data_IF_813838416615
#
_entry.id   IF_813838416615
#
_cell.length_a   1.000
_cell.length_b   1.000
_cell.length_c   1.000
_cell.angle_alpha   90.00
_cell.angle_beta   90.00
_cell.angle_gamma   90.00
#
_symmetry.space_group_name_H-M   'P 1'
#
loop_
_entity.id
_entity.type
_entity.pdbx_description
1 polymer ?
#
# COMPACT_ATOMS: atom_id res chain seq x y z
N UNK A 1 18.11 -9.66 -3.72
CA UNK A 1 17.88 -10.82 -4.01
C UNK A 1 16.33 -10.88 -4.72
N UNK A 2 16.73 -11.04 -6.02
CA UNK A 2 15.40 -10.48 -6.98
C UNK A 2 13.73 -11.41 -6.63
N UNK A 3 12.88 -10.65 -6.73
CA UNK A 3 11.69 -11.91 -5.82
C UNK A 3 11.40 -11.60 -4.58
N UNK A 4 12.42 -11.18 -4.00
CA UNK A 4 12.12 -10.85 -2.40
C UNK A 4 11.96 -9.44 -1.77
N UNK A 5 10.56 -9.39 -1.11
CA UNK A 5 9.81 -7.90 -0.78
C UNK A 5 11.10 -7.66 0.65
N UNK A 6 10.67 -6.53 1.27
CA UNK A 6 11.52 -6.06 2.88
C UNK A 6 10.73 -6.15 3.74
N UNK A 7 10.82 -5.55 4.52
CA UNK A 7 9.94 -5.40 5.74
C UNK A 7 10.75 -3.84 6.09
N UNK A 8 10.56 -2.71 5.69
CA UNK A 8 11.19 -1.00 5.88
C UNK A 8 10.63 -0.46 6.96
N UNK A 9 9.11 -1.29 7.82
CA UNK A 9 9.18 -1.21 9.22
C UNK A 9 8.27 -1.75 9.67
N UNK A 10 8.39 -2.58 11.01
CA UNK A 10 7.33 -3.66 11.48
C UNK A 10 6.16 -2.71 12.47
N UNK A 11 5.40 -3.36 12.63
CA UNK A 11 4.07 -2.86 13.23
C UNK A 11 2.74 -4.34 12.96
N UNK A 12 1.58 -3.83 13.78
CA UNK A 12 0.72 -4.86 13.99
C UNK A 12 -0.56 -4.06 13.80
N UNK A 13 -0.69 -3.02 13.24
CA UNK A 13 -2.11 -2.32 13.21
C UNK A 13 -2.57 -2.63 11.71
N UNK A 14 -1.68 -2.13 11.29
CA UNK A 14 -2.15 -2.31 9.23
C UNK A 14 -0.48 -2.74 8.88
N UNK A 15 -1.01 -2.92 7.65
CA UNK A 15 -0.25 -3.49 6.31
C UNK A 15 -0.61 -2.48 5.17
N UNK A 16 1.02 -2.21 5.27
CA UNK A 16 1.25 -0.80 4.35
C UNK A 16 1.99 -1.40 2.82
N UNK A 17 1.14 -2.39 1.96
CA UNK A 17 2.06 -2.94 0.81
C UNK A 17 2.36 -1.79 -0.26
N UNK A 18 3.52 -1.76 -0.81
CA UNK A 18 3.97 -0.70 -1.67
C UNK A 18 5.47 -1.34 -2.57
N UNK A 19 5.99 0.13 -3.44
CA UNK A 19 6.74 -0.22 -4.42
C UNK A 19 7.45 1.54 -4.73
N UNK A 20 8.55 1.56 -5.00
CA UNK A 20 9.19 2.75 -5.79
C UNK A 20 9.04 3.91 -4.63
N UNK A 21 8.67 5.29 -5.36
CA UNK A 21 8.02 6.44 -4.26
C UNK A 21 7.01 5.72 -3.10
N UNK A 22 6.10 5.05 -3.59
CA UNK A 22 4.72 4.82 -2.24
C UNK A 22 6.02 4.31 -0.65
N UNK A 23 7.07 3.94 -1.12
CA UNK A 23 7.57 3.28 0.22
C UNK A 23 8.54 4.65 1.35
N UNK A 24 8.50 5.77 0.47
CA UNK A 24 9.24 6.95 0.75
C UNK A 24 7.47 7.53 1.25
N UNK A 25 6.61 7.80 0.51
CA UNK A 25 5.58 8.34 1.27
C UNK A 25 4.90 7.71 2.54
N UNK A 26 4.46 6.33 2.39
CA UNK A 26 4.59 5.24 3.57
C UNK A 26 5.68 5.43 4.43
N UNK A 27 6.64 5.82 5.01
CA UNK A 27 7.44 6.02 5.54
C UNK A 27 6.78 7.49 6.48
N UNK A 28 6.91 8.17 5.74
CA UNK A 28 7.00 9.97 6.05
C UNK A 28 5.32 9.63 6.92
N UNK A 29 4.21 9.51 6.23
CA UNK A 29 3.01 9.01 6.65
C UNK A 29 2.89 8.58 8.44
N UNK A 30 3.75 7.32 8.54
CA UNK A 30 2.95 6.41 9.47
C UNK A 30 4.68 7.43 10.54
N UNK A 31 5.35 8.07 10.06
CA UNK A 31 6.07 8.85 11.04
C UNK A 31 6.18 9.92 11.52
N UNK A 32 4.80 10.63 10.92
CA UNK A 32 4.35 11.84 10.76
C UNK A 32 2.97 11.56 11.76
N UNK A 33 2.53 10.16 11.79
CA UNK A 33 1.64 9.50 12.79
C UNK A 33 1.70 8.73 13.64
N UNK A 34 2.14 9.29 14.76
CA UNK A 34 3.75 8.42 15.89
C UNK A 34 2.81 7.67 16.17
N UNK A 35 1.50 7.90 16.23
CA UNK A 35 0.71 6.30 17.01
C UNK A 35 0.26 5.37 16.08
N UNK A 36 0.73 4.84 14.87
CA UNK A 36 0.76 4.21 14.06
C UNK A 36 1.46 3.15 13.82
N UNK A 37 1.32 1.86 14.22
CA UNK A 37 2.35 0.82 14.22
C UNK A 37 1.50 0.11 12.91
N UNK A 38 3.06 0.06 11.74
CA UNK A 38 2.68 -0.21 10.19
C UNK A 38 3.70 -1.21 9.97
N UNK A 39 3.49 -2.66 9.38
CA UNK A 39 4.07 -3.31 8.32
C UNK A 39 4.33 -2.49 7.02
N UNK A 40 5.45 -1.85 6.60
CA UNK A 40 5.59 -1.43 5.36
C UNK A 40 6.20 -2.41 4.55
N UNK A 41 5.78 -3.08 3.89
CA UNK A 41 6.48 -4.04 2.24
C UNK A 41 6.56 -3.17 1.41
N UNK A 42 7.88 -3.46 1.18
CA UNK A 42 8.63 -2.56 0.05
C UNK A 42 9.00 -4.10 -0.90
N UNK A 43 7.93 -4.17 -1.75
CA UNK A 43 7.60 -5.22 -2.32
C UNK A 43 9.47 -5.32 -3.49
N UNK A 44 9.66 -4.27 -4.01
CA UNK A 44 11.36 -4.02 -4.89
C UNK A 44 11.01 -4.85 -6.18
N UNK A 45 9.96 -6.19 -6.43
CA UNK A 45 10.14 -6.82 -7.53
C UNK A 45 8.34 -7.21 -7.59
N UNK A 46 7.94 -6.64 -8.88
CA UNK A 46 6.76 -7.40 -9.48
C UNK A 46 6.35 -8.09 -9.63
N UNK A 47 7.21 -8.57 -10.44
CA UNK A 47 7.53 -10.31 -11.25
C UNK A 47 8.99 -10.41 -11.31
N UNK A 48 9.46 -11.53 -11.11
CA UNK A 48 8.60 -12.00 -9.66
C UNK A 48 7.94 -11.31 -8.41
N UNK A 49 7.03 -11.81 -8.00
CA UNK A 49 6.36 -11.18 -6.96
C UNK A 49 6.56 -12.42 -5.41
N UNK A 50 7.08 -11.52 -4.43
CA UNK A 50 7.08 -12.00 -3.06
C UNK A 50 5.81 -12.10 -2.48
N UNK A 51 4.61 -13.13 -2.69
CA UNK A 51 3.68 -13.38 -2.13
C UNK A 51 3.60 -13.74 -1.08
N UNK A 52 4.37 -14.35 -0.65
CA UNK A 52 4.44 -15.12 0.72
C UNK A 52 5.04 -14.18 1.73
N UNK A 53 5.39 -13.34 1.50
CA UNK A 53 6.11 -12.27 2.59
C UNK A 53 4.26 -11.18 2.64
N UNK A 54 3.66 -10.73 1.77
CA UNK A 54 2.47 -10.05 1.65
C UNK A 54 1.26 -10.83 2.63
N UNK A 55 1.60 -12.39 2.63
CA UNK A 55 0.15 -12.88 3.08
C UNK A 55 0.83 -13.06 4.72
N UNK A 56 1.87 -12.94 4.87
CA UNK A 56 2.53 -13.18 6.07
C UNK A 56 2.17 -12.16 6.77
N UNK A 57 2.56 -10.64 6.50
CA UNK A 57 1.96 -9.15 6.78
C UNK A 57 0.51 -9.04 7.25
N UNK A 58 -0.15 -9.40 6.16
CA UNK A 58 -2.07 -9.46 6.24
C UNK A 58 -2.41 -9.93 7.29
N UNK A 59 -1.99 -11.41 7.46
CA UNK A 59 -2.56 -12.41 8.19
C UNK A 59 -1.91 -11.66 9.68
N UNK A 60 -0.85 -11.22 10.12
CA UNK A 60 -0.50 -10.53 11.29
C UNK A 60 -1.09 -9.08 11.68
N UNK A 61 -2.23 -8.40 10.44
CA UNK A 61 -2.10 -6.92 11.21
C UNK A 61 -3.68 -7.20 10.71
N UNK A 62 -4.34 -8.26 10.07
CA UNK A 62 -5.73 -7.83 9.72
C UNK A 62 -6.13 -6.72 8.80
N UNK A 63 -5.62 -5.83 8.43
CA UNK A 63 -6.18 -4.31 7.80
C UNK A 63 -4.42 -4.45 6.41
N UNK A 64 -5.10 -3.47 5.28
CA UNK A 64 -4.71 -3.56 4.06
C UNK A 64 -4.66 -2.17 3.21
N UNK A 65 -3.59 -1.84 3.37
CA UNK A 65 -3.84 -0.53 2.36
C UNK A 65 -2.56 -0.72 1.07
N UNK A 66 -2.58 -0.84 0.14
CA UNK A 66 -1.47 -0.95 -1.09
C UNK A 66 -1.87 0.48 -1.90
N UNK A 67 -0.12 1.01 -1.89
CA UNK A 67 0.06 2.25 -2.28
C UNK A 67 1.09 2.18 -3.43
N UNK A 68 0.51 2.90 -4.35
CA UNK A 68 1.70 3.11 -5.92
C UNK A 68 1.24 4.52 -6.60
N UNK A 69 2.34 4.47 -7.34
CA UNK A 69 2.03 5.48 -8.27
C UNK A 69 1.14 5.47 -9.52
N UNK A 70 1.03 4.39 -10.04
CA UNK A 70 0.15 4.05 -10.66
C UNK A 70 -1.22 4.05 -10.92
N UNK A 71 -2.04 4.12 -12.17
CA UNK A 71 -3.53 4.56 -12.01
C UNK A 71 -4.17 3.72 -10.91
N UNK A 72 -5.37 3.36 -10.57
CA UNK A 72 -6.27 3.05 -9.72
C UNK A 72 -6.50 1.88 -10.66
N UNK A 73 -7.40 2.48 -11.72
CA UNK A 73 -8.01 1.41 -12.46
C UNK A 73 -6.64 0.72 -13.77
N UNK A 74 -6.52 -0.42 -13.58
CA UNK A 74 -5.32 -1.29 -14.88
C UNK A 74 -4.10 -1.22 -13.26
N UNK A 75 -3.56 -0.51 -12.52
CA UNK A 75 -2.55 -0.70 -11.80
C UNK A 75 -2.27 -1.70 -10.48
N UNK A 76 -1.22 -2.38 -10.61
CA UNK A 76 -0.64 -3.67 -9.91
C UNK A 76 -2.11 -3.99 -8.19
N UNK A 77 -2.25 -2.83 -7.91
CA UNK A 77 -3.28 -2.94 -7.07
C UNK A 77 -4.29 -3.46 -7.06
N UNK A 78 -4.92 -3.48 -8.35
CA UNK A 78 -6.17 -4.17 -8.67
C UNK A 78 -5.82 -5.65 -7.73
N UNK A 79 -4.89 -6.24 -8.37
CA UNK A 79 -4.56 -7.91 -8.74
C UNK A 79 -3.85 -8.02 -7.12
N UNK A 80 -3.17 -7.58 -6.70
CA UNK A 80 -2.43 -7.56 -5.20
C UNK A 80 -3.77 -7.32 -4.44
N UNK A 81 -5.02 -7.18 -4.49
CA UNK A 81 -6.33 -6.69 -3.46
C UNK A 81 -6.93 -8.01 -3.98
N UNK A 82 -7.15 -8.62 -5.06
CA UNK A 82 -7.79 -9.95 -5.47
C UNK A 82 -6.83 -10.83 -5.25
N UNK A 83 -5.54 -11.02 -5.03
CA UNK A 83 -4.56 -11.78 -4.41
C UNK A 83 -4.74 -12.10 -3.28
N UNK A 84 -5.04 -10.61 -2.06
CA UNK A 84 -5.01 -10.60 -0.83
C UNK A 84 -6.22 -11.46 -0.01
N UNK A 85 -7.36 -10.63 -1.03
CA UNK A 85 -9.01 -11.21 -0.48
C UNK A 85 -8.97 -13.18 -1.02
N UNK A 86 -8.44 -13.24 -1.84
CA UNK A 86 -8.78 -14.59 -2.21
C UNK A 86 -7.95 -15.63 -1.15
N UNK A 87 -6.89 -15.32 -0.51
CA UNK A 87 -6.06 -15.98 0.50
C UNK A 87 -5.74 -15.66 1.94
N UNK A 88 -6.53 -14.38 2.07
CA UNK A 88 -6.21 -13.87 3.36
C UNK A 88 -7.80 -13.65 3.79
N UNK A 89 -8.76 -13.92 3.21
CA UNK A 89 -10.25 -13.14 3.68
C UNK A 89 -10.24 -13.12 4.96
N UNK A 90 -10.43 -14.66 5.73
CA UNK A 90 -10.58 -14.72 6.98
C UNK A 90 -9.59 -14.02 7.76
N UNK A 91 -8.46 -13.51 7.63
CA UNK A 91 -8.05 -12.96 8.41
C UNK A 91 -7.88 -11.38 8.48
N UNK A 92 -8.98 -10.93 7.75
CA UNK A 92 -9.15 -9.10 7.30
C UNK A 92 -10.30 -8.26 7.82
N UNK A 93 -9.96 -7.55 8.38
CA UNK A 93 -11.07 -6.60 9.44
C UNK A 93 -11.38 -6.13 8.83
N UNK A 94 -11.19 -5.59 7.91
CA UNK A 94 -11.47 -4.44 6.83
C UNK A 94 -11.30 -4.68 5.25
N UNK A 95 -11.87 -3.94 4.51
CA UNK A 95 -11.73 -4.08 3.06
C UNK A 95 -9.80 -3.69 2.72
N UNK A 96 -9.79 -4.29 1.51
CA UNK A 96 -8.46 -4.19 1.05
C UNK A 96 -8.64 -2.96 0.48
N UNK A 97 -8.04 -2.02 0.83
CA UNK A 97 -7.92 -0.37 0.24
C UNK A 97 -7.10 -0.33 -0.87
N UNK A 98 -6.83 0.39 -1.27
CA UNK A 98 -6.21 0.76 -2.69
C UNK A 98 -6.16 2.45 -2.62
N UNK A 99 -4.95 2.94 -2.57
CA UNK A 99 -4.26 4.05 -3.01
C UNK A 99 -3.22 4.41 -4.32
N UNK A 100 -3.95 5.03 -4.98
CA UNK A 100 -3.42 5.04 -6.31
C UNK A 100 -3.25 6.15 -6.75
N UNK A 101 -2.57 6.64 -8.13
CA UNK A 101 -3.15 7.79 -8.80
C UNK A 101 -3.90 8.10 -9.38
N UNK A 102 -4.33 9.12 -10.03
CA UNK A 102 -5.64 9.46 -11.00
C UNK A 102 -5.86 8.50 -11.99
N UNK A 103 -6.91 8.60 -12.50
CA UNK A 103 -7.35 7.96 -13.61
C UNK A 103 -7.18 8.54 -14.91
N UNK A 104 -6.59 9.54 -15.07
CA UNK A 104 -6.35 10.57 -16.32
C UNK A 104 -4.52 10.00 -16.07
N UNK A 105 -4.25 10.92 -17.69
CA UNK A 105 -2.67 10.76 -17.92
C UNK A 105 -1.72 11.78 -16.73
N UNK A 106 -0.30 11.17 -16.97
CA UNK A 106 0.30 11.75 -16.17
C UNK A 106 0.77 13.25 -16.72
N UNK A 107 0.27 14.04 -15.27
CA UNK A 107 0.36 15.54 -15.74
C UNK A 107 2.22 15.79 -15.58
N UNK A 108 2.96 16.80 -16.35
CA UNK A 108 3.74 17.32 -16.31
C UNK A 108 3.88 18.71 -15.62
N UNK A 109 2.40 19.35 -15.33
CA UNK A 109 3.19 20.86 -14.61
C UNK A 109 3.01 20.17 -12.73
N UNK A 110 3.42 20.57 -12.19
CA UNK A 110 3.68 20.35 -10.30
C UNK A 110 2.65 20.37 -9.92
N UNK A 111 1.61 21.43 -10.13
CA UNK A 111 0.33 21.38 -9.17
C UNK A 111 -0.65 20.57 -9.82
N UNK A 112 -0.77 19.98 -10.97
CA UNK A 112 -1.37 19.08 -11.54
C UNK A 112 -1.09 17.99 -10.99
N UNK A 113 0.31 17.39 -11.11
CA UNK A 113 1.22 16.18 -10.48
C UNK A 113 0.81 15.74 -9.02
N UNK A 114 0.79 17.34 -8.22
CA UNK A 114 0.42 16.77 -6.86
C UNK A 114 -0.96 16.49 -6.67
N UNK A 115 -1.46 16.89 -7.47
CA UNK A 115 -3.25 16.35 -7.43
C UNK A 115 -3.59 14.58 -8.15
N UNK A 116 -2.74 14.58 -8.96
CA UNK A 116 -2.46 13.23 -9.38
C UNK A 116 -2.16 11.82 -9.23
N UNK A 117 -0.97 12.67 -7.92
CA UNK A 117 0.00 11.30 -6.74
C UNK A 117 -0.79 11.41 -5.83
N UNK A 118 -1.31 9.19 -5.25
CA UNK A 118 -1.53 9.25 -4.03
C UNK A 118 -1.44 10.19 -2.87
N UNK A 119 -0.28 10.83 -2.85
CA UNK A 119 0.41 10.81 -2.03
C UNK A 119 -0.58 11.50 -0.46
N UNK A 120 -0.76 12.84 -0.74
CA UNK A 120 -1.95 13.50 0.09
C UNK A 120 -3.15 12.52 0.75
N UNK A 121 -3.66 11.86 -0.41
CA UNK A 121 -5.46 10.97 -0.08
C UNK A 121 -5.10 10.19 0.91
N UNK A 122 -3.34 9.24 0.83
CA UNK A 122 -3.19 8.11 1.28
C UNK A 122 -3.28 8.54 2.67
N UNK A 123 -3.25 9.57 3.23
CA UNK A 123 -2.87 10.00 4.68
C UNK A 123 -4.51 9.65 4.93
N UNK A 124 -5.16 10.23 4.95
CA UNK A 124 -6.79 9.75 4.85
C UNK A 124 -7.51 8.72 4.69
N UNK A 125 -6.92 7.98 3.75
CA UNK A 125 -7.04 6.55 3.53
C UNK A 125 -6.95 5.94 4.50
N UNK A 126 -5.42 5.37 5.17
CA UNK A 126 -5.01 4.86 6.03
C UNK A 126 -6.06 5.29 7.39
N UNK A 127 -5.74 6.84 7.69
CA UNK A 127 -6.87 7.01 8.88
C UNK A 127 -8.64 6.08 8.98
N UNK A 128 -9.00 6.30 7.80
CA UNK A 128 -9.74 5.86 7.31
C UNK A 128 -10.20 4.02 7.59
N UNK A 129 -9.06 3.70 7.21
CA UNK A 129 -9.13 2.13 7.16
C UNK A 129 -8.78 1.70 9.12
N UNK A 130 -8.13 2.78 9.77
CA UNK A 130 -7.33 2.20 10.88
C UNK A 130 -8.83 2.30 12.04
N UNK A 131 -9.69 3.25 11.47
CA UNK A 131 -11.12 3.29 12.56
C UNK A 131 -11.92 2.46 11.74
N UNK A 132 -11.91 1.73 11.31
CA UNK A 132 -12.80 0.59 10.56
C UNK A 132 -13.29 -0.21 11.20
#
# INVERSE_FOLDING_TARGET
>A
EIGKAVLVSEGDDVSIITYGMGVHWALDTVKSNGDVSADIVNLRTLLPLDIETIYRSVRKTGRVIILHEDCLTGGIGGELSALITENCFEELDAPVLRSASLDTPVPFAANLENNYLPKDRFKDQLEALLNY
#
